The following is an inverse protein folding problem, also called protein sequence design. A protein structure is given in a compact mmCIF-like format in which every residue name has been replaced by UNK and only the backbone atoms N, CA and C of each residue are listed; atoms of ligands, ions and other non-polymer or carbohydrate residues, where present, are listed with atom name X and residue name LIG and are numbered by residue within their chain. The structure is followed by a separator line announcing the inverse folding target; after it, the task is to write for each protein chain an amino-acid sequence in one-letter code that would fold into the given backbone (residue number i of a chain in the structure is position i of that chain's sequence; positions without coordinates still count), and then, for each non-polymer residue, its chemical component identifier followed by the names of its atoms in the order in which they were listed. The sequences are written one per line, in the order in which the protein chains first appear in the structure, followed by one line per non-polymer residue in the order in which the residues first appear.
data_IF_329915071425
#
_entry.id   IF_329915071425
#
_cell.length_a   1.000
_cell.length_b   1.000
_cell.length_c   1.000
_cell.angle_alpha   90.00
_cell.angle_beta   90.00
_cell.angle_gamma   90.00
#
_symmetry.space_group_name_H-M   'P 1'
#
loop_
_entity.id
_entity.type
_entity.pdbx_description
1 polymer ?
#
# COMPACT_ATOMS: atom_id res chain seq x y z
N UNK A 1 14.56 30.77 -9.70
CA UNK A 1 14.76 28.76 -10.04
C UNK A 1 13.61 28.05 -8.99
N UNK A 2 13.57 27.69 -10.08
CA UNK A 2 12.21 26.55 -9.89
C UNK A 2 12.76 24.87 -10.00
N UNK A 3 12.24 24.22 -8.61
CA UNK A 3 13.21 22.97 -8.52
C UNK A 3 13.01 22.38 -7.06
N UNK A 4 12.87 21.01 -7.04
CA UNK A 4 12.29 19.95 -5.88
C UNK A 4 13.49 19.60 -4.90
N UNK A 5 14.57 20.30 -4.04
CA UNK A 5 15.72 20.10 -3.77
C UNK A 5 15.68 18.50 -2.43
N UNK A 6 14.41 17.59 -2.48
CA UNK A 6 14.35 16.63 -1.56
C UNK A 6 14.13 15.49 -2.73
N UNK A 7 14.19 15.60 -4.32
CA UNK A 7 13.89 14.74 -5.26
C UNK A 7 15.92 14.49 -5.80
N UNK A 8 16.01 13.59 -6.35
CA UNK A 8 17.17 12.99 -7.11
C UNK A 8 18.28 14.40 -7.20
N UNK A 9 19.31 13.99 -6.93
CA UNK A 9 20.27 15.13 -6.99
C UNK A 9 20.86 15.11 -9.12
N UNK A 10 21.51 16.03 -9.44
CA UNK A 10 22.17 15.79 -11.09
C UNK A 10 23.12 14.63 -10.95
N UNK A 11 22.92 13.28 -11.73
CA UNK A 11 23.87 12.57 -12.50
C UNK A 11 25.24 12.66 -12.21
N UNK A 12 26.13 12.74 -11.48
CA UNK A 12 27.64 13.07 -11.72
C UNK A 12 28.22 11.52 -12.07
N UNK A 13 29.32 11.32 -13.24
CA UNK A 13 29.22 10.38 -13.33
C UNK A 13 30.51 10.05 -12.62
N UNK A 14 31.89 10.64 -11.80
CA UNK A 14 32.97 10.95 -11.52
C UNK A 14 32.85 10.67 -10.18
N UNK A 15 33.50 9.34 -9.11
CA UNK A 15 32.73 9.69 -8.05
C UNK A 15 33.64 10.25 -6.77
N UNK A 16 34.67 10.99 -7.69
CA UNK A 16 35.46 12.02 -7.19
C UNK A 16 35.15 13.08 -7.30
N UNK A 17 34.29 13.49 -8.67
CA UNK A 17 33.70 14.97 -8.44
C UNK A 17 32.13 14.83 -7.33
N UNK A 18 31.50 14.01 -7.61
CA UNK A 18 30.62 13.72 -6.49
C UNK A 18 31.00 13.88 -5.22
N UNK A 19 32.25 13.06 -4.60
CA UNK A 19 32.58 13.12 -3.24
C UNK A 19 32.99 14.95 -2.62
N UNK A 20 33.48 16.00 -3.73
CA UNK A 20 33.80 17.15 -3.97
C UNK A 20 32.17 18.24 -4.03
N UNK A 21 31.29 17.71 -3.94
CA UNK A 21 30.02 18.22 -4.32
C UNK A 21 29.63 18.73 -5.03
N UNK A 22 30.37 17.74 -6.59
CA UNK A 22 29.90 18.57 -7.82
C UNK A 22 28.30 18.37 -8.17
N UNK A 23 27.66 17.37 -7.27
CA UNK A 23 26.56 17.16 -7.88
C UNK A 23 24.76 18.34 -7.24
N UNK A 24 25.46 19.13 -6.18
CA UNK A 24 25.13 19.66 -5.39
C UNK A 24 24.51 21.07 -6.52
N UNK A 25 23.13 21.17 -6.39
CA UNK A 25 22.28 21.84 -7.86
C UNK A 25 22.66 23.50 -7.23
N UNK A 26 22.58 24.73 -7.66
CA UNK A 26 22.76 26.18 -7.20
C UNK A 26 21.79 26.35 -6.70
N UNK A 27 20.44 25.65 -6.60
CA UNK A 27 19.55 25.79 -5.83
C UNK A 27 19.49 25.21 -4.26
N UNK A 28 19.77 23.97 -4.37
CA UNK A 28 20.15 23.58 -3.02
C UNK A 28 21.10 24.56 -2.01
N UNK A 29 22.57 24.71 -3.20
CA UNK A 29 23.81 25.69 -2.46
C UNK A 29 22.94 27.30 -1.93
N UNK A 30 22.12 27.64 -2.36
CA UNK A 30 21.66 28.89 -1.92
C UNK A 30 20.39 28.74 -1.08
N UNK A 31 19.82 27.51 -1.33
CA UNK A 31 19.13 27.29 0.12
C UNK A 31 19.17 27.23 1.11
N UNK A 32 20.73 26.13 1.26
CA UNK A 32 21.66 26.13 2.34
C UNK A 32 22.68 27.06 2.73
N UNK A 33 22.43 28.71 1.70
CA UNK A 33 23.47 29.54 2.57
C UNK A 33 21.94 30.84 3.09
N UNK A 34 21.36 30.07 3.31
CA UNK A 34 19.87 30.82 3.69
C UNK A 34 19.25 31.79 3.29
N UNK A 35 19.44 31.29 2.01
CA UNK A 35 18.12 32.38 0.81
C UNK A 35 16.85 31.83 1.02
N UNK A 36 15.74 32.65 1.16
CA UNK A 36 14.37 32.27 1.23
C UNK A 36 13.71 31.80 -0.14
N UNK A 37 13.40 30.41 0.72
CA UNK A 37 12.60 29.51 -0.73
C UNK A 37 10.94 29.46 -0.23
N UNK A 38 10.12 29.92 -1.34
CA UNK A 38 8.80 29.69 -1.24
C UNK A 38 8.35 28.51 -1.70
N UNK A 39 7.59 27.48 -0.67
CA UNK A 39 7.04 25.97 -1.02
C UNK A 39 6.08 26.51 -1.38
N UNK A 40 5.65 25.93 -2.71
CA UNK A 40 4.31 25.27 -3.84
C UNK A 40 3.95 24.00 -2.42
N UNK A 41 2.93 24.51 -1.76
CA UNK A 41 2.60 23.64 -1.17
C UNK A 41 0.86 22.66 -1.68
N UNK A 42 0.26 23.11 -2.71
CA UNK A 42 -0.83 22.37 -3.01
C UNK A 42 0.02 21.36 -4.37
N UNK A 43 -0.34 20.29 -4.30
CA UNK A 43 -0.22 19.05 -5.26
C UNK A 43 -1.58 18.96 -5.96
N UNK A 44 -1.36 18.68 -7.42
CA UNK A 44 -2.68 18.23 -8.11
C UNK A 44 -2.85 17.03 -8.81
N UNK A 45 -1.53 16.09 -8.33
CA UNK A 45 -0.58 14.97 -9.20
C UNK A 45 -1.97 13.34 -8.25
N UNK A 46 -1.45 13.30 -7.13
CA UNK A 46 -1.48 11.66 -6.60
C UNK A 46 -2.71 12.00 -5.61
N UNK A 47 -2.98 10.97 -5.46
CA UNK A 47 -4.38 10.71 -5.05
C UNK A 47 -3.72 10.73 -3.44
N UNK A 48 -4.67 11.81 -2.60
CA UNK A 48 -4.36 12.19 -1.04
C UNK A 48 -3.83 10.90 -0.04
N UNK A 49 -4.30 9.34 -0.18
CA UNK A 49 -4.11 8.67 0.65
C UNK A 49 -2.62 8.20 0.15
N UNK A 50 -2.23 8.07 -1.21
CA UNK A 50 -0.51 8.53 -1.71
C UNK A 50 0.67 9.86 -1.20
N UNK A 51 -0.36 11.17 -1.05
CA UNK A 51 0.57 12.18 -0.43
C UNK A 51 0.96 12.29 0.55
N UNK A 52 -0.42 11.55 1.85
CA UNK A 52 0.10 11.79 3.25
C UNK A 52 1.71 11.11 3.73
N UNK A 53 2.20 9.98 2.94
CA UNK A 53 3.52 9.64 3.62
C UNK A 53 4.71 10.68 3.10
N UNK A 54 4.86 10.97 1.96
CA UNK A 54 5.96 12.27 0.93
C UNK A 54 5.37 13.70 1.81
N UNK A 55 4.33 13.48 2.05
CA UNK A 55 4.19 15.33 3.31
C UNK A 55 4.62 15.04 4.64
N UNK A 56 4.44 14.05 5.36
CA UNK A 56 4.87 13.74 6.16
C UNK A 56 6.21 14.41 6.11
N UNK A 57 6.82 13.08 5.91
CA UNK A 57 8.27 12.57 5.82
C UNK A 57 9.65 13.51 5.32
N UNK A 58 8.83 14.00 4.43
CA UNK A 58 9.86 14.92 3.20
C UNK A 58 9.39 16.38 3.16
N UNK A 59 8.31 16.78 3.47
CA UNK A 59 8.02 18.10 3.69
C UNK A 59 6.97 18.85 5.02
N UNK A 60 7.55 17.64 5.99
CA UNK A 60 6.76 18.41 7.63
C UNK A 60 5.24 18.56 7.37
N UNK A 61 5.05 18.11 6.72
CA UNK A 61 3.14 17.89 6.53
C UNK A 61 2.50 19.34 5.81
N UNK A 62 3.40 20.24 5.26
CA UNK A 62 2.67 20.95 4.81
C UNK A 62 2.45 21.04 3.03
N UNK A 63 2.24 19.81 2.60
CA UNK A 63 2.06 19.71 1.38
C UNK A 63 0.37 19.01 1.61
N UNK A 64 -0.58 20.23 0.76
CA UNK A 64 -1.78 20.26 0.72
C UNK A 64 -2.58 19.76 -0.60
N UNK A 65 -3.67 18.77 -0.84
CA UNK A 65 -4.15 17.97 -1.85
C UNK A 65 -5.13 19.38 -2.62
N UNK A 66 -5.07 19.23 -3.96
CA UNK A 66 -5.96 19.87 -4.79
C UNK A 66 -7.58 19.48 -4.25
N UNK A 67 -8.61 20.15 -4.51
CA UNK A 67 -9.98 19.90 -4.32
C UNK A 67 -10.75 18.45 -4.60
N UNK A 68 -10.16 18.24 -6.14
CA UNK A 68 -10.87 17.13 -7.30
C UNK A 68 -10.06 16.34 -7.24
N UNK A 69 -8.68 16.38 -6.58
CA UNK A 69 -8.09 15.04 -7.03
C UNK A 69 -8.21 13.84 -6.06
N UNK A 70 -9.05 13.57 -4.94
CA UNK A 70 -10.17 12.21 -4.60
C UNK A 70 -10.70 11.59 -5.45
N UNK A 71 -11.46 12.50 -6.42
CA UNK A 71 -12.24 11.91 -7.45
C UNK A 71 -11.39 11.54 -8.66
N UNK A 72 -10.59 12.68 -9.46
CA UNK A 72 -10.07 12.60 -10.61
C UNK A 72 -9.05 11.14 -10.11
N UNK A 73 -8.60 10.35 -9.34
CA UNK A 73 -7.57 9.90 -9.03
C UNK A 73 -8.35 8.53 -8.60
N UNK A 74 -9.50 7.91 -8.14
CA UNK A 74 -9.90 7.40 -7.90
C UNK A 74 -10.30 6.18 -8.92
N UNK A 75 -10.44 5.05 -9.23
CA UNK A 75 -9.78 4.22 -9.82
C UNK A 75 -11.23 3.10 -9.73
N UNK A 76 -11.78 2.04 -10.30
CA UNK A 76 -12.28 0.99 -10.22
C UNK A 76 -11.35 -0.19 -9.39
N UNK A 77 -10.25 -0.50 -9.63
CA UNK A 77 -9.41 -1.37 -8.86
C UNK A 77 -9.37 -1.12 -7.27
N UNK A 78 -9.59 0.01 -7.10
CA UNK A 78 -9.96 0.55 -5.72
C UNK A 78 -10.92 -0.17 -5.28
N UNK A 79 -11.95 -1.23 -5.80
CA UNK A 79 -12.86 -1.87 -4.75
C UNK A 79 -12.31 -2.86 -4.25
N UNK A 80 -10.86 -3.30 -4.50
CA UNK A 80 -9.68 -4.37 -3.49
C UNK A 80 -9.00 -3.38 -2.54
N UNK A 81 -8.90 -3.74 -1.60
CA UNK A 81 -7.94 -3.00 -0.60
C UNK A 81 -6.31 -3.25 -0.97
N UNK A 82 -6.44 -4.28 -1.76
CA UNK A 82 -5.05 -4.50 -1.50
C UNK A 82 -4.45 -3.96 -3.28
N UNK A 83 -5.39 -3.53 -4.31
CA UNK A 83 -5.28 -2.52 -5.17
C UNK A 83 -5.41 -0.64 -4.94
N UNK A 84 -5.45 -0.81 -3.06
CA UNK A 84 -5.99 0.77 -2.62
C UNK A 84 -5.17 1.97 -3.25
N UNK A 85 -5.16 2.89 -2.98
CA UNK A 85 -4.16 3.94 -3.38
C UNK A 85 -3.00 3.96 -2.88
N UNK A 86 -2.71 3.39 -1.47
CA UNK A 86 -0.92 2.76 -0.83
C UNK A 86 -1.60 1.66 -0.60
N UNK A 87 -0.10 1.11 -1.35
CA UNK A 87 -0.29 -0.61 -0.37
C UNK A 87 1.06 -0.78 0.02
N UNK A 88 1.52 -1.30 1.12
CA UNK A 88 2.67 -2.12 1.18
C UNK A 88 2.61 -3.79 1.24
N UNK A 89 3.10 -4.32 0.46
CA UNK A 89 3.29 -5.95 0.65
C UNK A 89 4.68 -6.73 1.26
N UNK A 90 4.76 -6.84 2.42
CA UNK A 90 5.42 -7.23 3.29
C UNK A 90 5.70 -9.11 2.66
N UNK A 91 6.66 -9.42 1.57
CA UNK A 91 7.37 -10.54 1.41
C UNK A 91 8.58 -11.18 2.14
N UNK A 92 8.46 -12.51 2.51
CA UNK A 92 9.96 -12.96 2.62
C UNK A 92 10.55 -13.52 1.86
N UNK A 93 11.45 -12.49 1.14
CA UNK A 93 11.77 -13.33 -0.17
C UNK A 93 13.36 -13.42 0.12
N UNK A 94 13.93 -14.30 -0.97
CA UNK A 94 15.17 -14.04 -0.74
C UNK A 94 16.46 -13.59 -1.93
N UNK A 95 16.94 -12.23 -1.48
CA UNK A 95 17.72 -11.58 -2.36
C UNK A 95 18.92 -12.29 -2.50
N UNK A 96 19.31 -12.19 -4.24
CA UNK A 96 20.52 -12.65 -4.36
C UNK A 96 21.63 -11.80 -4.95
N UNK A 97 22.75 -12.41 -5.69
CA UNK A 97 23.23 -11.47 -6.34
C UNK A 97 24.59 -12.33 -7.89
N UNK A 98 23.43 -12.60 -8.45
CA UNK A 98 24.10 -13.14 -9.81
C UNK A 98 25.69 -12.48 -10.35
N UNK A 99 26.56 -14.12 -10.01
CA UNK A 99 27.62 -13.66 -10.86
C UNK A 99 28.16 -12.79 -11.89
N UNK A 100 28.96 -11.25 -11.56
CA UNK A 100 29.85 -10.90 -12.53
C UNK A 100 29.00 -9.68 -12.76
N UNK A 101 27.82 -9.29 -11.88
CA UNK A 101 26.51 -8.15 -12.01
C UNK A 101 27.04 -7.22 -11.13
N UNK A 102 27.51 -7.63 -10.28
CA UNK A 102 27.25 -6.50 -9.37
C UNK A 102 26.22 -5.74 -8.59
N UNK A 103 24.89 -6.47 -8.75
CA UNK A 103 23.77 -5.84 -8.59
C UNK A 103 22.80 -7.11 -8.21
N UNK A 104 21.83 -6.74 -6.80
CA UNK A 104 20.84 -7.41 -6.38
C UNK A 104 19.89 -7.46 -7.16
N UNK A 105 18.92 -8.78 -6.67
CA UNK A 105 17.94 -8.84 -7.17
C UNK A 105 17.06 -9.76 -6.24
N UNK A 106 15.70 -9.92 -6.59
CA UNK A 106 15.00 -10.97 -5.49
C UNK A 106 13.85 -11.25 -6.63
N UNK A 107 14.12 -12.86 -6.97
CA UNK A 107 13.11 -13.56 -7.85
C UNK A 107 11.64 -13.74 -6.87
N UNK A 108 11.08 -13.55 -5.97
CA UNK A 108 10.13 -13.65 -5.39
C UNK A 108 9.38 -12.50 -5.48
N UNK A 109 9.86 -11.38 -5.44
CA UNK A 109 9.56 -10.13 -5.60
C UNK A 109 8.74 -10.12 -7.24
N UNK A 110 9.68 -10.46 -7.74
CA UNK A 110 9.17 -10.75 -9.17
C UNK A 110 7.84 -11.61 -9.78
N UNK A 111 7.91 -12.98 -8.88
CA UNK A 111 7.28 -13.75 -9.05
C UNK A 111 5.77 -13.38 -8.67
N UNK A 112 6.13 -12.40 -7.25
CA UNK A 112 4.27 -11.89 -6.55
C UNK A 112 4.09 -10.37 -7.82
N UNK A 113 4.99 -9.60 -8.27
CA UNK A 113 4.32 -9.21 -8.97
C UNK A 113 4.04 -9.11 -10.42
N UNK A 114 4.67 -10.37 -10.80
CA UNK A 114 4.00 -10.51 -12.44
C UNK A 114 2.14 -11.41 -11.88
N UNK A 115 2.20 -11.76 -10.82
CA UNK A 115 1.27 -12.40 -10.37
C UNK A 115 -0.21 -11.61 -10.34
N UNK A 116 0.22 -9.83 -9.56
CA UNK A 116 -0.07 -9.11 -9.32
C UNK A 116 -0.73 -8.38 -10.30
N UNK A 117 0.32 -8.25 -11.05
CA UNK A 117 0.01 -7.27 -12.60
C UNK A 117 -1.10 -8.40 -13.44
N UNK A 118 -0.42 -9.86 -13.67
CA UNK A 118 -1.77 -10.51 -14.44
C UNK A 118 -3.11 -10.25 -13.65
N UNK A 119 -3.28 -10.65 -12.03
CA UNK A 119 -4.40 -10.45 -11.46
C UNK A 119 -5.43 -9.17 -11.89
N UNK A 120 -4.36 -7.97 -11.50
CA UNK A 120 -5.26 -6.10 -12.32
C UNK A 120 -5.86 -6.24 -13.61
N UNK A 121 -4.51 -6.81 -14.65
CA UNK A 121 -5.15 -6.80 -16.20
C UNK A 121 -6.18 -7.27 -16.37
N UNK A 122 -6.59 -8.92 -16.06
CA UNK A 122 -7.77 -9.97 -15.92
C UNK A 122 -8.48 -9.11 -15.36
N UNK A 123 -8.76 -8.56 -13.86
CA UNK A 123 -10.00 -7.59 -13.68
C UNK A 123 -10.40 -6.38 -14.54
N UNK A 124 -9.31 -5.40 -15.09
CA UNK A 124 -9.44 -4.56 -15.17
C UNK A 124 -9.10 -4.32 -17.08
N UNK A 125 -9.74 -4.28 -17.73
CA UNK A 125 -8.98 -5.10 -19.44
C UNK A 125 -8.94 -3.49 -19.71
N UNK A 126 -8.94 -1.98 -19.00
CA UNK A 126 -8.18 -1.21 -19.69
C UNK A 126 -6.54 -1.16 -19.61
N UNK A 127 -6.01 -1.67 -18.14
CA UNK A 127 -4.92 -1.80 -17.87
C UNK A 127 -3.92 -3.05 -18.93
N UNK A 128 -4.63 -3.91 -20.36
CA UNK A 128 -3.82 -4.42 -21.08
C UNK A 128 -4.19 -3.22 -22.38
N UNK A 129 -4.86 -2.55 -22.69
CA UNK A 129 -4.93 -1.79 -23.62
C UNK A 129 -4.06 -0.40 -23.24
N UNK A 130 -3.42 -0.02 -22.45
CA UNK A 130 -2.76 1.48 -22.43
C UNK A 130 -1.66 1.44 -21.09
N UNK A 131 -0.99 2.08 -21.52
CA UNK A 131 0.28 1.96 -21.03
C UNK A 131 -0.18 2.92 -19.21
N UNK A 132 -0.65 2.79 -18.91
CA UNK A 132 -1.41 3.11 -17.31
C UNK A 132 -0.32 2.57 -16.08
N UNK A 133 0.22 1.25 -16.12
CA UNK A 133 1.29 1.30 -14.71
C UNK A 133 2.92 1.08 -15.08
N UNK A 134 3.34 1.38 -14.19
CA UNK A 134 4.73 1.16 -14.26
C UNK A 134 5.18 0.55 -13.18
N UNK A 135 6.42 -0.40 -13.83
CA UNK A 135 6.67 -1.19 -12.22
C UNK A 135 8.83 0.09 -12.23
N UNK A 136 8.41 0.09 -10.99
CA UNK A 136 10.00 0.55 -11.11
C UNK A 136 10.78 -0.16 -10.18
N UNK A 137 12.02 -0.64 -10.01
CA UNK A 137 13.07 -0.73 -9.13
C UNK A 137 14.77 -0.12 -8.98
N UNK A 138 15.37 0.19 -7.71
CA UNK A 138 16.52 1.12 -7.63
C UNK A 138 17.17 -0.23 -8.59
N UNK A 139 17.22 -1.02 -8.96
CA UNK A 139 18.41 -2.33 -9.50
C UNK A 139 18.11 -2.91 -10.70
N UNK A 140 19.21 -2.01 -11.53
CA UNK A 140 19.35 -2.48 -13.28
C UNK A 140 19.28 -4.38 -13.59
N UNK A 141 19.55 -4.97 -12.61
CA UNK A 141 19.50 -6.28 -13.00
C UNK A 141 17.78 -6.58 -12.60
N UNK A 142 17.36 -6.16 -11.62
CA UNK A 142 15.84 -6.91 -11.07
C UNK A 142 15.26 -6.13 -12.19
N UNK A 143 15.51 -4.83 -12.98
CA UNK A 143 14.58 -4.15 -14.03
C UNK A 143 14.87 -5.26 -15.30
N UNK A 144 15.88 -5.48 -15.40
CA UNK A 144 15.84 -6.93 -16.50
C UNK A 144 15.12 -7.74 -16.53
N UNK A 145 15.75 -8.67 -15.15
CA UNK A 145 15.33 -10.29 -15.34
C UNK A 145 13.18 -9.65 -15.10
N UNK A 146 12.80 -8.55 -14.94
CA UNK A 146 11.49 -8.38 -14.97
C UNK A 146 11.28 -7.85 -16.44
N UNK A 147 11.74 -7.76 -17.03
CA UNK A 147 11.95 -7.50 -18.32
C UNK A 147 11.68 -8.65 -19.38
N UNK A 148 12.62 -9.82 -18.95
CA UNK A 148 12.70 -11.29 -19.33
C UNK A 148 11.50 -11.88 -18.94
N UNK A 149 10.92 -11.90 -17.65
CA UNK A 149 9.81 -12.60 -17.01
C UNK A 149 8.28 -12.25 -17.59
N UNK A 150 8.34 -10.09 -17.64
CA UNK A 150 7.19 -10.35 -18.53
C UNK A 150 6.96 -10.52 -19.78
N UNK A 151 8.09 -10.75 -20.88
CA UNK A 151 8.52 -11.40 -22.07
C UNK A 151 7.81 -12.53 -22.29
N UNK A 152 8.46 -13.52 -21.04
CA UNK A 152 7.94 -14.90 -21.28
C UNK A 152 6.29 -14.85 -20.68
N UNK A 153 5.75 -14.55 -20.19
CA UNK A 153 4.86 -14.42 -18.94
C UNK A 153 3.14 -13.96 -20.62
N UNK A 154 3.81 -12.87 -20.83
CA UNK A 154 2.92 -11.94 -21.43
C UNK A 154 2.93 -11.75 -23.29
N UNK A 155 4.14 -12.35 -23.52
CA UNK A 155 4.55 -11.75 -24.58
C UNK A 155 5.50 -10.48 -25.00
N UNK A 156 6.27 -10.67 -26.79
CA UNK A 156 6.63 -9.56 -26.96
C UNK A 156 6.54 -7.78 -26.77
N UNK A 157 5.30 -8.08 -26.66
CA UNK A 157 4.44 -6.53 -27.09
C UNK A 157 3.62 -6.40 -25.62
N UNK A 158 3.86 -7.12 -24.44
CA UNK A 158 3.92 -6.15 -22.93
C UNK A 158 4.20 -5.31 -22.84
N UNK A 159 5.30 -4.33 -23.45
CA UNK A 159 6.04 -2.82 -23.14
C UNK A 159 4.71 -2.41 -23.77
N UNK A 160 3.64 -2.55 -24.55
CA UNK A 160 2.60 -1.21 -24.70
C UNK A 160 1.96 -1.10 -23.70
N UNK A 161 1.67 -2.24 -22.43
CA UNK A 161 0.44 -1.88 -21.14
C UNK A 161 1.27 -1.64 -19.98
N UNK A 162 2.55 -2.26 -20.45
CA UNK A 162 3.59 -1.88 -18.84
C UNK A 162 5.05 -1.26 -19.45
N UNK A 163 5.08 -0.18 -18.79
CA UNK A 163 6.71 0.38 -18.58
C UNK A 163 7.52 0.28 -17.13
N UNK A 164 8.50 -0.47 -17.89
CA UNK A 164 9.41 -1.34 -16.71
C UNK A 164 10.57 -0.63 -16.78
N UNK A 165 10.92 -0.04 -15.39
CA UNK A 165 12.40 0.63 -15.61
C UNK A 165 12.96 1.29 -14.48
N UNK A 166 13.89 1.55 -14.27
CA UNK A 166 14.20 2.16 -12.81
C UNK A 166 14.40 2.93 -12.39
N UNK A 167 14.72 3.49 -11.32
CA UNK A 167 14.26 4.69 -9.98
C UNK A 167 14.54 5.79 -11.03
N UNK A 168 15.70 6.18 -11.23
CA UNK A 168 16.56 7.08 -11.94
C UNK A 168 16.04 7.50 -13.31
N UNK A 169 15.54 6.11 -14.25
CA UNK A 169 15.11 6.35 -15.53
C UNK A 169 13.50 6.38 -15.85
N UNK A 170 12.96 6.97 -14.38
CA UNK A 170 11.66 6.65 -14.38
C UNK A 170 11.48 8.26 -13.75
N UNK A 171 12.52 8.61 -13.34
CA UNK A 171 12.31 10.11 -13.26
C UNK A 171 11.75 11.37 -14.34
N UNK A 172 10.57 12.24 -14.08
CA UNK A 172 9.88 12.99 -14.67
C UNK A 172 9.15 12.27 -15.22
N UNK A 173 8.96 11.13 -15.20
CA UNK A 173 7.29 10.24 -15.60
C UNK A 173 6.17 10.37 -14.61
N UNK A 174 5.12 9.97 -15.28
CA UNK A 174 3.90 9.35 -13.91
C UNK A 174 3.19 8.74 -14.82
N UNK A 175 2.36 7.77 -13.95
CA UNK A 175 1.22 6.32 -14.18
C UNK A 175 0.00 6.28 -13.34
N UNK A 176 -0.55 6.11 -13.41
CA UNK A 176 -1.90 6.10 -12.81
C UNK A 176 -1.36 4.68 -11.58
N UNK A 177 -1.25 4.01 -12.07
CA UNK A 177 -0.44 2.54 -11.16
C UNK A 177 1.08 2.89 -10.96
N UNK A 178 1.99 2.37 -9.99
CA UNK A 178 3.42 2.32 -9.87
C UNK A 178 3.49 1.15 -9.05
N UNK A 179 4.37 -0.05 -9.60
CA UNK A 179 4.48 -1.33 -8.73
C UNK A 179 6.08 -0.58 -7.94
N UNK A 180 6.63 -0.70 -6.85
CA UNK A 180 7.73 -0.71 -6.47
C UNK A 180 8.38 -1.93 -5.90
N UNK A 181 9.43 -2.02 -6.63
CA UNK A 181 10.32 -3.37 -6.00
C UNK A 181 11.37 -2.74 -5.36
N UNK A 182 11.69 -3.51 -3.80
CA UNK A 182 12.37 -2.65 -2.77
C UNK A 182 14.15 -3.20 -3.39
N UNK A 183 13.75 -5.24 -3.44
CA UNK A 183 14.90 -5.98 -4.15
C UNK A 183 15.27 -6.61 -2.86
N UNK A 184 15.60 -5.66 -1.78
CA UNK A 184 16.66 -5.89 -0.55
C UNK A 184 15.86 -7.02 0.87
N UNK A 185 15.97 -7.85 0.90
CA UNK A 185 15.76 -8.73 1.76
C UNK A 185 16.95 -9.56 2.46
N UNK A 186 17.38 -9.08 4.01
CA UNK A 186 18.60 -9.90 4.50
C UNK A 186 18.39 -9.00 5.79
N UNK A 187 19.36 -10.26 6.78
CA UNK A 187 19.04 -9.92 8.09
C UNK A 187 20.41 -8.78 8.18
N UNK A 188 21.29 -8.76 7.59
CA UNK A 188 22.56 -7.66 7.80
C UNK A 188 22.39 -6.31 7.90
N UNK A 189 21.16 -5.87 7.87
CA UNK A 189 20.58 -4.23 8.00
C UNK A 189 21.62 -3.54 6.51
N UNK A 190 21.47 -4.21 5.57
CA UNK A 190 22.20 -3.30 4.39
C UNK A 190 21.07 -3.31 3.44
N UNK A 191 20.09 -2.02 3.50
CA UNK A 191 19.51 -1.95 2.12
C UNK A 191 19.96 -1.34 1.17
N UNK A 192 21.25 -0.80 1.12
CA UNK A 192 22.04 -0.64 -0.24
C UNK A 192 21.51 0.74 -0.94
N UNK A 193 21.01 0.64 -2.28
CA UNK A 193 20.73 2.13 -2.93
C UNK A 193 19.15 2.05 -2.56
N UNK A 194 18.43 1.54 -1.83
CA UNK A 194 17.23 1.66 -1.42
C UNK A 194 17.27 2.56 -0.20
N UNK A 195 18.18 2.63 0.51
CA UNK A 195 18.29 4.18 1.53
C UNK A 195 18.14 5.23 1.24
N UNK A 196 18.45 5.68 -0.01
CA UNK A 196 18.49 7.04 -0.88
C UNK A 196 17.12 7.43 -0.47
N UNK A 197 16.70 8.19 0.00
CA UNK A 197 15.31 9.11 0.56
C UNK A 197 14.86 9.36 -0.35
N UNK A 198 15.89 10.30 -1.37
CA UNK A 198 14.96 10.39 -2.79
C UNK A 198 14.82 10.04 -3.59
N UNK A 199 15.23 8.53 -3.95
CA UNK A 199 14.73 7.38 -4.76
C UNK A 199 13.72 7.07 -4.35
N UNK A 200 13.37 6.95 -3.08
CA UNK A 200 12.50 6.25 -2.21
C UNK A 200 10.91 7.34 -2.58
N UNK A 201 11.30 8.63 -2.49
CA UNK A 201 10.62 10.14 -2.63
C UNK A 201 9.78 9.83 -4.24
N UNK A 202 11.15 9.69 -5.17
CA UNK A 202 10.88 9.49 -6.75
C UNK A 202 9.86 8.51 -6.68
N UNK A 203 9.92 7.54 -5.83
CA UNK A 203 9.50 6.54 -6.30
C UNK A 203 8.16 6.05 -6.01
N UNK A 204 7.59 6.70 -4.63
CA UNK A 204 6.46 6.56 -4.00
C UNK A 204 5.33 7.63 -4.53
N UNK A 205 5.95 8.94 -5.42
CA UNK A 205 5.51 10.12 -6.23
C UNK A 205 5.48 9.96 -7.27
N UNK A 206 5.85 8.64 -8.16
CA UNK A 206 5.63 8.33 -9.59
C UNK A 206 3.65 7.81 -9.83
N UNK A 207 3.20 7.74 -9.06
CA UNK A 207 1.87 7.26 -9.07
C UNK A 207 0.79 8.13 -8.97
N UNK A 208 -0.35 8.15 -9.65
CA UNK A 208 -1.55 9.01 -9.35
C UNK A 208 -2.60 8.50 -8.94
N UNK A 209 -2.79 7.19 -8.94
CA UNK A 209 -4.16 6.70 -8.30
C UNK A 209 -3.87 5.40 -7.54
N UNK A 210 -2.42 4.70 -7.73
CA UNK A 210 -2.15 3.36 -6.36
C UNK A 210 -0.56 3.55 -6.62
N UNK A 211 0.11 3.08 -5.23
CA UNK A 211 1.60 2.85 -5.41
C UNK A 211 1.75 1.71 -4.61
N UNK A 212 2.04 0.62 -5.36
CA UNK A 212 1.86 -0.87 -4.90
C UNK A 212 3.57 -0.93 -4.56
N UNK A 213 3.82 -0.96 -3.53
CA UNK A 213 5.25 -1.38 -2.54
C UNK A 213 5.30 -2.82 -2.11
N UNK A 214 6.58 -2.91 -2.88
CA UNK A 214 6.85 -4.90 -2.53
C UNK A 214 7.98 -4.95 -2.14
N UNK A 215 8.11 -5.70 -0.75
CA UNK A 215 10.05 -5.54 -0.34
C UNK A 215 9.47 -6.21 1.16
N UNK A 216 10.80 -6.68 1.56
CA UNK A 216 10.88 -7.18 2.94
C UNK A 216 11.03 -6.07 4.10
N UNK A 217 9.38 -6.25 5.11
CA UNK A 217 9.50 -5.19 5.85
C UNK A 217 10.68 -5.50 6.94
N UNK A 218 11.04 -6.42 7.31
CA UNK A 218 11.99 -6.82 8.16
C UNK A 218 13.45 -6.24 7.77
N UNK A 219 13.91 -6.15 6.67
CA UNK A 219 14.87 -5.61 6.14
C UNK A 219 14.52 -4.17 5.73
N UNK A 220 13.74 -3.37 5.75
CA UNK A 220 13.49 -2.73 5.19
C UNK A 220 13.21 -1.20 6.36
N UNK A 221 12.60 -1.77 7.45
CA UNK A 221 12.86 -1.35 8.81
C UNK A 221 14.10 -0.92 9.62
N UNK A 222 14.98 -1.38 8.78
CA UNK A 222 16.18 -1.07 9.62
C UNK A 222 16.81 0.49 9.06
N UNK A 223 15.95 1.12 8.15
CA UNK A 223 16.17 2.36 7.62
C UNK A 223 14.86 3.27 8.70
N UNK A 224 15.15 4.51 8.93
CA UNK A 224 13.84 5.24 9.40
C UNK A 224 13.31 5.81 9.02
N UNK A 225 13.59 6.45 7.55
CA UNK A 225 12.41 6.45 6.34
C UNK A 225 11.16 5.54 5.99
N UNK A 226 12.13 4.47 5.92
CA UNK A 226 11.36 3.13 5.22
C UNK A 226 10.73 2.33 6.37
N UNK A 227 10.96 2.86 7.58
CA UNK A 227 10.64 2.49 8.77
C UNK A 227 9.49 2.78 8.95
N UNK A 228 9.69 4.26 9.18
CA UNK A 228 8.50 5.25 9.09
C UNK A 228 7.05 4.82 7.76
N UNK A 229 7.79 4.59 6.95
CA UNK A 229 6.76 4.22 5.71
C UNK A 229 5.70 2.88 5.93
N UNK A 230 6.57 2.05 6.43
CA UNK A 230 6.03 0.25 6.98
C UNK A 230 5.29 0.72 8.23
N UNK A 231 5.11 1.81 8.90
CA UNK A 231 4.60 1.84 9.86
C UNK A 231 3.66 2.68 10.00
N UNK A 232 3.79 3.67 9.01
CA UNK A 232 2.50 4.09 8.40
C UNK A 232 1.30 3.13 7.50
N UNK A 233 1.95 2.13 7.04
CA UNK A 233 1.47 1.17 6.39
C UNK A 233 0.14 0.56 6.82
N UNK A 234 0.88 0.08 8.34
CA UNK A 234 0.32 -0.77 9.27
C UNK A 234 -0.97 0.05 9.95
N UNK A 235 -0.59 1.69 10.43
CA UNK A 235 -1.46 2.25 10.91
C UNK A 235 -2.90 2.50 9.87
N UNK A 236 -2.61 2.39 8.88
CA UNK A 236 -3.59 2.95 8.03
C UNK A 236 -4.38 1.48 7.34
N UNK A 237 -3.70 0.41 7.97
CA UNK A 237 -4.37 -0.65 7.31
C UNK A 237 -4.08 -1.01 5.91
N UNK A 238 -3.12 -0.91 5.87
CA UNK A 238 -2.52 -0.96 3.90
C UNK A 238 -1.22 -1.58 3.61
N UNK A 239 -1.16 -2.40 4.98
CA UNK A 239 -0.47 -3.16 4.89
C UNK A 239 -1.04 -4.74 4.78
N UNK A 240 0.01 -5.66 3.76
CA UNK A 240 -0.09 -6.50 3.39
C UNK A 240 1.02 -7.84 3.77
N UNK A 241 0.96 -8.96 4.56
CA UNK A 241 1.42 -9.81 4.47
C UNK A 241 1.17 -11.05 3.74
N UNK A 242 2.63 -11.08 2.79
CA UNK A 242 2.50 -11.95 1.77
C UNK A 242 3.36 -13.51 1.74
N UNK A 243 2.75 -14.89 1.84
CA UNK A 243 3.43 -15.76 2.36
C UNK A 243 3.45 -17.12 0.72
N UNK A 244 4.42 -17.58 0.42
CA UNK A 244 4.68 -18.57 -1.10
C UNK A 244 3.74 -19.54 -0.18
N UNK A 245 2.60 -20.35 -1.18
CA UNK A 245 2.77 -20.04 -2.44
C UNK A 245 1.91 -18.61 -2.72
N UNK A 246 2.86 -18.16 -3.79
CA UNK A 246 2.32 -16.16 -4.26
C UNK A 246 0.80 -16.12 -4.80
N UNK A 247 0.55 -17.57 -5.55
CA UNK A 247 -0.74 -17.13 -6.19
C UNK A 247 -2.15 -17.36 -5.14
N UNK A 248 -1.58 -17.69 -3.90
CA UNK A 248 -2.82 -17.83 -3.26
C UNK A 248 -3.15 -16.47 -2.83
N UNK A 249 -2.19 -15.66 -2.50
CA UNK A 249 -2.82 -14.10 -2.28
C UNK A 249 -3.94 -13.70 -3.05
N UNK A 250 -3.60 -14.06 -4.17
CA UNK A 250 -4.77 -13.30 -5.45
C UNK A 250 -6.14 -14.82 -6.07
N UNK A 251 -6.54 -15.64 -5.25
CA UNK A 251 -7.55 -16.63 -4.84
C UNK A 251 -8.87 -15.64 -4.88
N UNK A 252 -9.68 -16.20 -5.40
CA UNK A 252 -10.84 -15.57 -4.84
C UNK A 252 -11.54 -15.93 -4.11
N UNK A 253 -11.52 -16.34 -2.89
CA UNK A 253 -11.75 -16.25 -2.05
C UNK A 253 -10.79 -14.86 -1.03
N UNK A 254 -9.57 -14.41 -1.35
CA UNK A 254 -8.69 -13.77 -0.46
C UNK A 254 -8.93 -12.31 -1.10
N UNK A 255 -9.66 -12.78 -2.20
CA UNK A 255 -10.23 -11.38 -3.18
C UNK A 255 -11.34 -10.88 -3.16
N UNK A 256 -12.43 -12.08 -2.66
CA UNK A 256 -13.93 -11.33 -1.85
C UNK A 256 -13.54 -10.90 -0.60
N UNK A 257 -12.52 -10.80 0.41
CA UNK A 257 -11.98 -10.64 1.77
C UNK A 257 -11.67 -9.62 1.71
N UNK A 258 -10.96 -9.29 0.31
CA UNK A 258 -10.46 -7.84 -0.05
C UNK A 258 -10.84 -6.87 -0.64
N UNK A 259 -12.25 -7.03 -0.93
CA UNK A 259 -13.41 -5.93 -1.19
C UNK A 259 -13.78 -5.08 -0.02
N UNK A 260 -13.33 -3.49 -0.75
CA UNK A 260 -13.70 -2.31 0.47
C UNK A 260 -15.06 -2.42 0.43
N UNK A 261 -15.94 -2.95 1.70
CA UNK A 261 -16.96 -2.93 2.23
C UNK A 261 -17.76 -1.33 2.28
N UNK A 262 -18.39 -1.24 1.55
CA UNK A 262 -19.48 0.13 0.83
C UNK A 262 -19.77 0.64 2.08
N UNK A 263 -20.10 2.17 2.19
CA UNK A 263 -20.53 2.43 3.58
C UNK A 263 -22.13 2.41 3.83
N UNK A 264 -22.84 1.84 2.82
CA UNK A 264 -23.93 1.23 2.54
C UNK A 264 -23.64 -0.51 3.84
N UNK A 265 -22.96 -1.23 3.07
CA UNK A 265 -22.68 -2.63 3.46
C UNK A 265 -22.53 -2.43 4.65
N UNK A 266 -21.31 -1.53 5.45
CA UNK A 266 -21.36 -1.60 6.86
C UNK A 266 -22.46 -0.91 7.73
N UNK A 267 -22.89 -0.13 7.30
CA UNK A 267 -24.16 0.35 7.91
C UNK A 267 -25.96 -0.71 8.07
N UNK A 268 -25.63 -1.68 6.36
CA UNK A 268 -26.54 -2.59 6.90
C UNK A 268 -26.17 -3.99 7.71
N UNK A 269 -24.23 -4.09 7.91
CA UNK A 269 -23.96 -4.98 8.59
C UNK A 269 -24.26 -4.52 10.17
N UNK A 270 -23.48 -3.72 10.22
CA UNK A 270 -24.13 -2.98 11.71
C UNK A 270 -25.44 -2.98 12.21
N UNK A 271 -26.69 -2.85 11.02
CA UNK A 271 -27.99 -3.05 11.48
C UNK A 271 -28.58 -4.69 11.49
N UNK A 272 -27.52 -5.42 10.78
CA UNK A 272 -27.58 -6.76 10.78
C UNK A 272 -27.46 -7.25 12.33
N UNK A 273 -26.52 -7.25 12.62
CA UNK A 273 -25.74 -6.92 14.45
C UNK A 273 -26.73 -6.55 14.55
N UNK A 274 -27.00 -5.34 15.07
CA UNK A 274 -28.37 -4.84 16.20
C UNK A 274 -29.70 -5.67 16.32
N UNK A 275 -30.12 -6.02 15.07
CA UNK A 275 -31.40 -6.55 14.80
C UNK A 275 -30.88 -8.06 15.49
N UNK A 276 -30.15 -8.99 15.37
CA UNK A 276 -29.30 -9.98 15.84
C UNK A 276 -29.14 -10.47 17.12
N UNK A 277 -28.96 -9.07 17.65
CA UNK A 277 -29.19 -8.69 19.14
C UNK A 277 -30.45 -8.45 20.16
N UNK A 278 -31.44 -7.81 18.91
CA UNK A 278 -32.42 -7.87 19.62
C UNK A 278 -33.63 -9.25 19.23
N UNK A 279 -33.45 -10.18 18.36
CA UNK A 279 -33.55 -11.38 18.15
C UNK A 279 -33.25 -12.25 19.75
N UNK A 280 -32.56 -12.17 19.90
CA UNK A 280 -31.53 -12.98 21.17
C UNK A 280 -32.43 -12.82 22.15
N UNK A 281 -32.55 -11.43 22.63
CA UNK A 281 -33.35 -10.82 23.65
C UNK A 281 -34.80 -10.66 23.61
N UNK A 282 -35.37 -11.17 22.64
CA UNK A 282 -36.67 -11.59 22.43
C UNK A 282 -36.89 -13.01 22.84
N UNK A 283 -36.28 -14.44 22.36
CA UNK A 283 -36.24 -15.39 22.45
C UNK A 283 -36.04 -16.11 24.14
N UNK A 284 -35.39 -15.16 24.70
CA UNK A 284 -34.92 -14.74 26.54
C UNK A 284 -36.03 -14.65 27.10
N UNK A 285 -37.11 -13.89 26.97
CA UNK A 285 -38.44 -13.38 27.01
C UNK A 285 -39.47 -14.24 27.34
N UNK A 286 -39.57 -15.42 26.22
CA UNK A 286 -40.59 -16.61 25.98
C UNK A 286 -40.29 -17.19 26.82
N UNK A 287 -39.27 -17.65 27.41
CA UNK A 287 -39.00 -18.60 28.43
C UNK A 287 -39.71 -18.26 29.84
N UNK A 288 -40.21 -17.48 30.25
CA UNK A 288 -39.86 -16.47 31.65
C UNK A 288 -41.45 -17.12 31.98
N UNK A 289 -42.46 -17.33 31.08
CA UNK A 289 -44.01 -17.21 32.12
C UNK A 289 -44.28 -18.86 32.01
N UNK A 290 -44.10 -19.45 32.91
CA UNK A 290 -44.87 -20.60 33.21
C UNK A 290 -44.75 -20.68 35.13
N UNK A 291 -45.78 -20.62 35.02
CA UNK A 291 -46.28 -21.52 36.32
C UNK A 291 -46.11 -20.45 37.90
N UNK A 292 -47.32 -20.45 38.15
CA UNK A 292 -48.11 -20.21 39.49
C UNK A 292 -48.68 -20.89 39.61
N UNK A 293 -48.90 -22.04 39.89
CA UNK A 293 -49.53 -22.97 40.61
C UNK A 293 -49.95 -22.15 42.31
N UNK A 294 -51.42 -22.11 42.83
CA UNK A 294 -51.92 -21.70 43.73
C UNK A 294 -52.70 -22.43 44.38
N UNK A 295 -51.72 -23.78 45.63
CA UNK A 295 -52.54 -24.48 45.81
C UNK A 295 -52.30 -23.67 47.93
N UNK A 296 -53.38 -24.39 48.39
CA UNK A 296 -54.36 -24.24 49.99
C UNK A 296 -53.11 -23.65 51.00
N UNK A 297 -54.31 -23.11 51.67
CA UNK A 297 -54.34 -22.91 53.16
C UNK A 297 -55.61 -23.45 53.72
N UNK A 298 -55.61 -24.92 54.08
CA UNK A 298 -56.35 -25.17 55.17
C UNK A 298 -56.21 -23.84 56.42
N UNK A 299 -57.33 -24.18 57.21
CA UNK A 299 -57.64 -23.51 58.57
C UNK A 299 -59.08 -24.35 59.06
N UNK A 300 -58.23 -24.96 59.99
CA UNK A 300 -59.16 -25.96 61.02
C UNK A 300 -59.64 -25.10 62.30
N UNK A 301 -61.11 -24.92 62.80
CA UNK A 301 -61.12 -24.95 63.97
C UNK A 301 -62.44 -24.98 64.47
N UNK A 302 -63.29 -25.41 65.32
CA UNK A 302 -64.25 -25.01 66.47
C UNK A 302 -65.62 -24.94 65.84
N UNK A 303 -66.11 -26.20 66.49
CA UNK A 303 -67.66 -25.98 66.67
C UNK A 303 -68.01 -25.37 67.59
N UNK A 304 -69.62 -25.30 68.06
CA UNK A 304 -70.90 -25.91 68.75
C UNK A 304 -72.15 -25.42 68.28
N UNK A 305 -72.97 -26.06 68.76
CA UNK A 305 -74.30 -26.21 68.68
C UNK A 305 -74.89 -25.31 69.60
N UNK A 306 -76.32 -24.64 69.00
CA UNK A 306 -77.20 -24.43 69.82
C UNK A 306 -78.55 -23.45 69.76
N UNK A 307 -79.79 -24.15 69.16
CA UNK A 307 -80.95 -23.39 68.90
C UNK A 307 -81.59 -22.71 67.44
#
# INVERSE_FOLDING_TARGET
MIGDPLQLPATVISPTAERFGYGTSLFKRLQEAGFPVHLLKTQYRMHPEISIFPSKEFYAGSLEDGDLLRNSTRRLWHKHRCFGPFCFFDIDGAESQPSGTGSWVNEDEIEFIVLMYHKLASQYLTLKSSSQLAIISPYRYQVKLLHEKFRTTFGEKYNQSVDINTVDGFQGREKDIAIFSCVRSNGESRIGFVSDFRRMNVGITRARSSVLVVGSASTLMQDDHWKNLVNNSKERNCYFKVSKPYASFFNDTNMEALKVQSKMEKKILELNEFVGQTELITDHIELGNEGIGNDGMDADDGGFDED
#
